data_IF_974693711009
#
_entry.id   IF_974693711009
#
_cell.length_a   1.000
_cell.length_b   1.000
_cell.length_c   1.000
_cell.angle_alpha   90.00
_cell.angle_beta   90.00
_cell.angle_gamma   90.00
#
_symmetry.space_group_name_H-M   'P 1'
#
loop_
_entity.id
_entity.type
_entity.pdbx_description
1 polymer ?
#
# COMPACT_ATOMS: atom_id res chain seq x y z
N UNK A 1 16.95 -15.08 23.93
CA UNK A 1 17.88 -13.91 23.33
C UNK A 1 16.94 -12.91 22.71
N UNK A 2 17.68 -11.56 23.23
CA UNK A 2 16.90 -10.32 23.34
C UNK A 2 17.23 -10.02 21.40
N UNK A 3 15.79 -10.22 20.75
CA UNK A 3 16.13 -9.63 19.57
C UNK A 3 15.97 -8.49 19.47
N UNK A 4 17.45 -8.13 18.85
CA UNK A 4 17.79 -6.93 18.47
C UNK A 4 16.22 -5.61 17.59
N UNK A 5 15.56 -5.14 18.27
CA UNK A 5 14.52 -3.80 17.54
C UNK A 5 15.35 -2.81 16.60
N UNK A 6 15.00 -2.84 15.90
CA UNK A 6 15.34 -1.40 14.60
C UNK A 6 14.44 -0.57 14.85
N UNK A 7 14.53 0.59 15.19
CA UNK A 7 13.31 1.73 15.31
C UNK A 7 13.64 2.19 13.55
N UNK A 8 12.46 2.32 12.29
CA UNK A 8 12.21 3.35 11.76
C UNK A 8 12.05 4.52 12.40
N UNK A 9 12.47 5.67 11.82
CA UNK A 9 13.04 7.09 11.65
C UNK A 9 11.63 7.76 11.11
N UNK A 10 11.38 9.28 11.61
CA UNK A 10 10.57 10.20 10.84
C UNK A 10 11.15 10.43 9.92
N UNK A 11 12.37 10.59 9.60
CA UNK A 11 12.64 10.53 7.87
C UNK A 11 12.40 9.86 7.33
N UNK A 12 12.28 8.39 7.91
CA UNK A 12 11.63 7.20 6.76
C UNK A 12 10.40 7.39 6.76
N UNK A 13 9.65 7.57 7.58
CA UNK A 13 8.26 8.05 7.33
C UNK A 13 7.78 8.89 6.33
N UNK A 14 8.70 9.97 6.30
CA UNK A 14 8.54 11.00 5.42
C UNK A 14 8.56 10.00 4.01
N UNK A 15 10.25 9.48 3.97
CA UNK A 15 10.45 9.43 2.80
C UNK A 15 9.13 8.08 2.40
N UNK A 16 8.44 7.20 3.09
CA UNK A 16 7.41 6.25 2.47
C UNK A 16 6.45 7.28 2.28
N UNK A 17 5.83 8.34 3.10
CA UNK A 17 5.15 9.10 2.52
C UNK A 17 4.85 9.34 1.18
N UNK A 18 6.20 10.25 0.62
CA UNK A 18 6.34 10.52 -0.53
C UNK A 18 6.67 9.81 -1.57
N UNK A 19 7.25 8.76 -1.37
CA UNK A 19 7.18 7.45 -2.61
C UNK A 19 5.58 7.15 -2.39
N UNK A 20 4.78 6.71 -1.28
CA UNK A 20 3.72 6.28 -1.75
C UNK A 20 2.86 7.29 -2.39
N UNK A 21 2.36 8.72 -1.93
CA UNK A 21 2.26 9.34 -2.96
C UNK A 21 1.99 9.92 -4.32
N UNK A 22 3.82 9.65 -4.58
CA UNK A 22 4.31 9.64 -5.92
C UNK A 22 3.59 8.48 -6.76
N UNK A 23 3.75 7.53 -6.51
CA UNK A 23 2.95 6.26 -6.67
C UNK A 23 1.55 6.24 -7.11
N UNK A 24 0.49 6.75 -5.75
CA UNK A 24 -0.43 7.02 -6.08
C UNK A 24 -1.21 8.09 -7.07
N UNK A 25 -0.66 8.97 -6.95
CA UNK A 25 -0.33 9.90 -8.20
C UNK A 25 -0.21 9.34 -9.45
N UNK A 26 0.89 8.55 -10.29
CA UNK A 26 1.30 8.11 -11.24
C UNK A 26 0.37 7.05 -11.93
N UNK A 27 -0.43 5.96 -10.50
CA UNK A 27 -1.35 5.37 -10.90
C UNK A 27 -2.89 5.68 -11.05
N UNK A 28 -3.14 7.03 -11.09
CA UNK A 28 -4.41 8.14 -11.38
C UNK A 28 -5.13 7.77 -9.86
N UNK A 29 -4.78 6.76 -8.86
CA UNK A 29 -5.78 6.66 -7.31
C UNK A 29 -6.39 8.04 -6.97
N UNK A 30 -6.38 8.95 -7.27
CA UNK A 30 -6.67 10.16 -6.21
C UNK A 30 -8.05 10.37 -6.08
N UNK A 31 -8.62 10.09 -6.36
CA UNK A 31 -9.89 9.31 -5.61
C UNK A 31 -10.05 9.04 -4.47
N UNK A 32 -9.00 7.75 -3.92
CA UNK A 32 -9.03 7.66 -3.19
C UNK A 32 -8.55 8.47 -1.53
N UNK A 33 -9.31 8.60 -0.73
CA UNK A 33 -8.60 9.03 0.35
C UNK A 33 -7.51 8.32 1.25
N UNK A 34 -6.35 8.64 1.31
CA UNK A 34 -5.29 8.08 1.92
C UNK A 34 -4.97 8.77 3.30
N UNK A 35 -4.43 8.13 4.42
CA UNK A 35 -3.88 8.71 5.69
C UNK A 35 -2.95 7.67 6.00
N UNK A 36 -1.81 8.55 6.84
CA UNK A 36 -1.00 7.73 7.38
C UNK A 36 -0.39 7.39 8.36
N UNK A 37 0.26 6.40 9.05
CA UNK A 37 0.72 6.23 10.15
C UNK A 37 1.50 5.32 10.33
N UNK A 38 2.28 5.32 11.60
CA UNK A 38 3.82 5.43 12.02
C UNK A 38 3.72 4.85 13.33
N UNK A 39 3.79 3.56 13.47
CA UNK A 39 3.46 2.52 14.85
C UNK A 39 4.01 1.47 14.62
N UNK A 40 4.31 0.24 15.45
CA UNK A 40 4.48 -0.92 15.32
C UNK A 40 3.44 -1.56 14.39
N UNK A 41 4.17 -2.42 14.06
CA UNK A 41 3.21 -3.84 12.75
C UNK A 41 3.78 -4.91 13.53
N UNK A 42 3.15 -6.16 13.35
CA UNK A 42 3.15 -7.26 14.01
C UNK A 42 3.58 -8.39 12.86
N UNK A 43 5.19 -8.03 12.56
CA UNK A 43 5.99 -9.41 11.71
C UNK A 43 6.36 -8.28 10.61
N UNK A 44 5.59 -7.19 9.68
CA UNK A 44 5.89 -6.70 8.57
C UNK A 44 6.45 -5.03 8.60
N UNK A 45 6.89 -4.94 7.66
CA UNK A 45 7.90 -3.51 7.50
C UNK A 45 6.48 -1.93 6.99
N UNK A 46 5.63 -2.53 6.37
CA UNK A 46 4.69 -1.80 5.89
C UNK A 46 3.62 -2.53 5.66
N UNK A 47 2.41 -1.50 5.78
CA UNK A 47 0.53 -2.45 5.68
C UNK A 47 -0.19 -1.51 5.28
N UNK A 48 -0.84 -1.78 4.09
CA UNK A 48 -2.04 -0.93 3.56
C UNK A 48 -3.59 -1.68 4.27
N UNK A 49 -3.88 -0.77 4.77
CA UNK A 49 -5.69 -0.93 5.48
C UNK A 49 -6.57 0.13 4.95
N UNK A 50 -7.52 -1.24 4.11
CA UNK A 50 -8.33 -0.58 3.43
C UNK A 50 -9.68 -0.23 2.98
N UNK A 51 -10.22 0.58 3.33
CA UNK A 51 -11.89 0.31 3.37
C UNK A 51 -12.67 0.86 1.62
N UNK A 52 -12.99 -0.20 0.82
CA UNK A 52 -13.43 -0.31 -0.70
C UNK A 52 -14.76 0.72 -0.61
N UNK A 53 -15.80 0.52 0.28
CA UNK A 53 -17.27 1.29 0.47
C UNK A 53 -16.94 2.52 0.84
N UNK A 54 -16.62 3.34 2.04
CA UNK A 54 -15.68 4.19 2.37
C UNK A 54 -14.48 5.29 1.12
N UNK A 55 -13.83 4.36 -0.25
CA UNK A 55 -13.11 4.74 -0.72
C UNK A 55 -12.00 5.50 0.07
N UNK A 56 -11.40 4.82 1.17
CA UNK A 56 -10.51 5.09 2.62
C UNK A 56 -9.10 4.12 2.07
N UNK A 57 -8.19 4.38 3.03
CA UNK A 57 -7.19 3.76 2.89
C UNK A 57 -6.10 4.24 4.18
N UNK A 58 -5.15 3.38 4.91
CA UNK A 58 -4.40 3.81 6.15
C UNK A 58 -2.98 3.20 5.28
N UNK A 59 -2.27 3.99 5.27
CA UNK A 59 -0.97 3.29 4.89
C UNK A 59 -0.32 3.70 5.80
N UNK A 60 0.41 2.13 6.19
CA UNK A 60 1.31 2.26 7.79
C UNK A 60 2.63 1.87 7.37
N UNK A 61 3.54 2.59 8.48
CA UNK A 61 4.92 2.21 8.18
C UNK A 61 5.17 1.76 9.59
N UNK A 62 6.05 0.66 9.70
CA UNK A 62 6.58 0.05 11.03
C UNK A 62 7.40 0.88 11.62
N UNK A 63 6.54 1.36 13.08
CA UNK A 63 7.69 1.88 14.02
C UNK A 63 9.66 1.04 14.14
N UNK A 64 8.97 -0.13 14.27
CA UNK A 64 10.02 -1.42 14.79
C UNK A 64 9.72 -2.42 13.82
N UNK A 65 11.54 -2.62 13.18
CA UNK A 65 11.06 -3.66 12.54
C UNK A 65 12.13 -5.24 13.12
N UNK A 66 11.41 -6.06 12.22
CA UNK A 66 11.59 -7.24 12.21
C UNK A 66 13.25 -7.88 12.66
N UNK A 67 13.81 -8.51 13.09
CA UNK A 67 15.23 -9.67 13.11
C UNK A 67 15.23 -9.96 11.32
N UNK A 68 16.17 -9.38 10.61
CA UNK A 68 16.56 -9.79 9.31
C UNK A 68 15.41 -8.83 8.37
N UNK A 69 14.75 -7.99 8.24
CA UNK A 69 14.28 -6.76 8.01
C UNK A 69 14.65 -5.74 7.47
N UNK A 70 15.90 -5.54 8.49
CA UNK A 70 16.95 -4.02 8.51
C UNK A 70 17.39 -4.28 7.22
N UNK A 71 18.25 -5.72 6.47
CA UNK A 71 19.52 -5.83 5.91
C UNK A 71 18.78 -5.27 4.49
N UNK A 72 17.69 -5.22 4.62
CA UNK A 72 16.51 -4.95 2.86
C UNK A 72 15.61 -3.15 3.65
N UNK A 73 16.19 -2.70 4.56
CA UNK A 73 15.17 -1.26 4.74
C UNK A 73 15.44 -0.63 3.25
N UNK A 74 14.16 -0.49 2.67
CA UNK A 74 13.97 -0.27 1.45
C UNK A 74 12.62 0.61 1.70
N UNK A 75 12.91 1.94 2.37
CA UNK A 75 11.25 2.67 2.61
C UNK A 75 11.03 3.02 1.57
N UNK A 76 11.49 3.18 0.46
CA UNK A 76 10.93 3.73 -0.44
C UNK A 76 10.07 2.73 -1.03
N UNK A 77 10.89 1.08 -1.27
CA UNK A 77 10.43 0.19 -1.91
C UNK A 77 8.93 -0.07 -1.41
N UNK A 78 8.95 -0.22 -0.07
CA UNK A 78 8.05 -0.29 0.57
C UNK A 78 6.81 0.85 0.51
N UNK A 79 7.00 2.13 0.23
CA UNK A 79 6.25 2.84 0.04
C UNK A 79 5.51 2.61 -1.40
N UNK A 80 6.00 2.40 -2.63
CA UNK A 80 5.84 1.86 -3.46
C UNK A 80 4.82 0.29 -3.68
N UNK A 81 5.21 -0.44 -2.80
CA UNK A 81 4.77 -1.90 -2.69
C UNK A 81 3.22 -1.18 -2.21
N UNK A 82 3.13 -0.95 -1.26
CA UNK A 82 1.76 -0.31 -0.64
C UNK A 82 0.93 0.24 -1.94
N UNK A 83 1.56 1.42 -2.54
CA UNK A 83 1.08 1.71 -3.55
C UNK A 83 0.34 0.85 -4.55
N UNK A 84 0.66 0.45 -4.71
CA UNK A 84 0.57 -1.47 -5.73
C UNK A 84 -0.43 -2.13 -5.03
N UNK A 85 -0.27 -2.46 -3.72
CA UNK A 85 -2.02 -2.76 -3.10
C UNK A 85 -2.85 -1.72 -3.40
N UNK A 86 -2.65 -0.65 -3.08
CA UNK A 86 -3.70 0.08 -3.40
C UNK A 86 -4.43 0.11 -5.06
N UNK A 87 -3.92 0.13 -5.68
CA UNK A 87 -4.06 -0.10 -7.07
C UNK A 87 -5.22 -1.45 -7.37
N UNK A 88 -5.05 -2.22 -6.32
CA UNK A 88 -5.71 -3.63 -6.39
C UNK A 88 -6.89 -3.40 -5.60
N UNK A 89 -7.24 -2.40 -4.91
CA UNK A 89 -8.02 -1.72 -4.06
C UNK A 89 -10.03 -2.41 -4.65
N UNK A 90 -10.11 -2.11 -5.94
CA UNK A 90 -11.11 -2.17 -6.15
C UNK A 90 -11.24 -3.85 -6.67
N UNK A 91 -10.63 -4.48 -7.25
CA UNK A 91 -10.41 -6.21 -7.54
C UNK A 91 -10.19 -6.99 -6.43
N UNK A 92 -10.32 -6.21 -5.36
CA UNK A 92 -10.15 -6.54 -3.41
C UNK A 92 -11.29 -6.54 -2.96
N UNK A 93 -11.79 -5.48 -3.50
CA UNK A 93 -13.63 -4.75 -2.95
C UNK A 93 -14.53 -6.10 -3.53
N UNK A 94 -14.56 -6.32 -5.12
CA UNK A 94 -15.35 -6.81 -5.79
C UNK A 94 -14.88 -8.39 -5.05
N UNK A 95 -13.91 -8.36 -4.73
CA UNK A 95 -13.85 -10.66 -4.33
C UNK A 95 -14.17 -10.73 -2.86
N UNK A 96 -14.22 -9.62 -2.10
CA UNK A 96 -14.67 -9.27 -0.56
C UNK A 96 -15.79 -9.62 -0.57
N UNK A 97 -16.90 -9.00 -1.68
CA UNK A 97 -18.46 -8.64 -1.26
C UNK A 97 -18.63 -9.55 -2.25
N UNK A 98 -20.25 -10.04 -1.42
CA UNK A 98 -20.86 -11.14 -1.56
C UNK A 98 -21.87 -11.01 -3.20
N UNK A 99 -21.76 -9.98 -3.70
CA UNK A 99 -22.43 -9.57 -5.04
C UNK A 99 -21.49 -9.40 -5.96
N UNK A 100 -20.29 -9.64 -6.45
CA UNK A 100 -19.58 -9.70 -7.62
C UNK A 100 -20.31 -10.31 -8.30
N UNK A 101 -20.25 -10.07 -9.83
CA UNK A 101 -20.41 -10.52 -11.05
C UNK A 101 -19.44 -10.55 -11.70
N UNK A 102 -19.06 -10.95 -13.06
CA UNK A 102 -18.49 -11.63 -14.03
C UNK A 102 -17.71 -10.49 -14.54
N UNK A 103 -19.24 -9.91 -14.87
CA UNK A 103 -18.80 -8.43 -15.75
C UNK A 103 -18.20 -7.33 -14.27
N UNK A 104 -18.13 -7.08 -13.00
CA UNK A 104 -17.87 -6.24 -12.33
C UNK A 104 -16.47 -6.66 -12.14
N UNK A 105 -16.06 -7.57 -12.02
CA UNK A 105 -14.50 -8.25 -12.06
C UNK A 105 -13.63 -8.02 -13.10
N UNK A 106 -14.44 -8.01 -14.58
CA UNK A 106 -13.58 -7.79 -15.75
C UNK A 106 -13.07 -6.46 -15.63
N UNK A 107 -14.50 -5.52 -15.44
CA UNK A 107 -14.28 -3.95 -15.28
C UNK A 107 -12.89 -3.73 -14.57
N UNK A 108 -12.77 -4.09 -12.51
CA UNK A 108 -11.75 -3.96 -12.00
C UNK A 108 -10.72 -4.32 -12.75
N UNK A 109 -10.40 -5.43 -13.26
CA UNK A 109 -9.49 -6.12 -14.14
C UNK A 109 -8.84 -4.93 -14.63
N UNK A 110 -9.94 -5.13 -16.47
CA UNK A 110 -9.46 -3.81 -16.94
C UNK A 110 -9.23 -2.61 -16.67
N UNK A 111 -9.99 -1.87 -15.73
CA UNK A 111 -9.43 -0.48 -15.00
C UNK A 111 -7.71 -0.55 -14.59
N UNK A 112 -7.86 -1.86 -13.97
CA UNK A 112 -6.03 -2.11 -13.43
C UNK A 112 -5.15 -1.67 -14.31
N UNK A 113 -5.86 -2.68 -15.47
CA UNK A 113 -4.49 -2.56 -16.92
C UNK A 113 -4.35 -1.10 -17.84
N UNK A 114 -5.47 -0.49 -17.70
CA UNK A 114 -5.37 0.54 -18.39
C UNK A 114 -4.64 1.66 -17.40
N UNK A 115 -4.41 1.44 -16.11
CA UNK A 115 -3.67 2.15 -15.46
C UNK A 115 -2.48 1.96 -15.29
N UNK A 116 -2.45 0.55 -15.12
CA UNK A 116 -0.64 0.26 -15.88
C UNK A 116 -0.21 0.41 -17.19
N UNK A 117 -0.94 0.27 -18.11
CA UNK A 117 -0.44 0.76 -19.52
C UNK A 117 -0.06 2.22 -18.99
N UNK A 118 -0.31 3.20 -18.55
CA UNK A 118 0.11 4.24 -18.29
C UNK A 118 1.50 4.73 -17.82
N UNK A 119 2.09 3.43 -17.30
CA UNK A 119 3.14 3.76 -16.51
C UNK A 119 4.07 2.73 -16.83
N UNK A 120 3.85 1.36 -17.82
CA UNK A 120 4.83 0.89 -17.59
C UNK A 120 5.56 0.99 -19.48
N UNK A 121 6.69 1.27 -19.48
CA UNK A 121 7.21 1.55 -20.80
C UNK A 121 7.03 0.46 -21.87
#
# INVERSE_FOLDING_TARGET
MTSKTIMTTARDFEIFKREFTKYQKLLGLIGIQVYFAHKPLDGDSAQLIMDYAACTATACLSSELSEGQELYKDVKGWGRHEAIHLLLMRLQGEAEYRYATKESMLEAVEETVHRLESVIP
#
